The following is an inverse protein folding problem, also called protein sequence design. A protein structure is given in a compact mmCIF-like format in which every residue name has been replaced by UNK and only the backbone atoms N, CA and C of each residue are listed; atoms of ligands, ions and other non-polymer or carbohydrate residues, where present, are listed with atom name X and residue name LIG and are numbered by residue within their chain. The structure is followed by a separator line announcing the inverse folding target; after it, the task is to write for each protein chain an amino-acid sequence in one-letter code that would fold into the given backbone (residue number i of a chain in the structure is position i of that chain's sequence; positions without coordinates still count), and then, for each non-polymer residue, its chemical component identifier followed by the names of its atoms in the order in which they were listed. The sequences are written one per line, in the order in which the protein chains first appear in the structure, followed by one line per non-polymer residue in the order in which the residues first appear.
data_IF_269780859558
#
_entry.id   IF_269780859558
#
_cell.length_a   1.000
_cell.length_b   1.000
_cell.length_c   1.000
_cell.angle_alpha   90.00
_cell.angle_beta   90.00
_cell.angle_gamma   90.00
#
_symmetry.space_group_name_H-M   'P 1'
#
loop_
_entity.id
_entity.type
_entity.pdbx_description
1 polymer ?
#
# COMPACT_ATOMS: atom_id res chain seq x y z
N UNK A 1 -9.24 -13.66 -21.65
CA UNK A 1 -10.78 -13.73 -20.94
C UNK A 1 -10.12 -14.36 -19.48
N UNK A 2 -10.65 -13.90 -18.56
CA UNK A 2 -11.09 -13.71 -17.11
C UNK A 2 -12.38 -14.44 -16.80
N UNK A 3 -12.44 -15.27 -16.34
CA UNK A 3 -13.65 -15.93 -15.27
C UNK A 3 -13.94 -15.62 -13.93
N UNK A 4 -15.21 -14.79 -13.70
CA UNK A 4 -15.52 -14.25 -12.73
C UNK A 4 -16.51 -15.32 -12.08
N UNK A 5 -16.76 -14.81 -10.81
CA UNK A 5 -17.97 -15.54 -9.78
C UNK A 5 -19.16 -15.18 -10.96
N UNK A 6 -20.22 -16.06 -10.86
CA UNK A 6 -21.47 -16.11 -11.47
C UNK A 6 -21.75 -16.73 -12.92
N UNK A 7 -20.07 -17.22 -13.04
CA UNK A 7 -20.30 -18.05 -14.80
C UNK A 7 -19.86 -17.00 -15.63
N UNK A 8 -20.01 -15.57 -15.27
CA UNK A 8 -19.49 -14.42 -15.93
C UNK A 8 -17.96 -14.69 -16.91
N UNK A 9 -17.29 -13.86 -17.63
CA UNK A 9 -16.30 -13.82 -18.29
C UNK A 9 -16.48 -12.20 -18.81
N UNK A 10 -14.98 -11.68 -18.02
CA UNK A 10 -14.33 -10.74 -17.97
C UNK A 10 -13.24 -10.47 -19.47
N UNK A 11 -13.32 -9.55 -20.40
CA UNK A 11 -13.65 -9.94 -21.89
C UNK A 11 -12.42 -8.69 -21.90
N UNK A 12 -11.03 -8.70 -21.48
CA UNK A 12 -9.93 -7.75 -21.85
C UNK A 12 -10.04 -7.00 -23.07
N UNK A 13 -10.42 -5.66 -23.64
CA UNK A 13 -9.91 -5.20 -24.57
C UNK A 13 -8.93 -4.70 -24.79
N UNK A 14 -8.05 -4.59 -25.94
CA UNK A 14 -7.19 -4.15 -27.03
C UNK A 14 -6.91 -2.68 -26.38
N UNK A 15 -7.57 -2.04 -26.02
CA UNK A 15 -7.58 -0.90 -25.26
C UNK A 15 -6.89 -0.83 -23.89
N UNK A 16 -7.87 -1.30 -23.01
CA UNK A 16 -7.58 -1.77 -21.51
C UNK A 16 -5.84 -2.22 -21.71
N UNK A 17 -5.49 -3.70 -22.39
CA UNK A 17 -4.07 -3.73 -22.41
C UNK A 17 -2.70 -2.90 -22.69
N UNK A 18 -3.46 -2.37 -23.72
CA UNK A 18 -2.48 -0.89 -24.16
C UNK A 18 -2.32 0.18 -23.26
N UNK A 19 -3.22 0.50 -22.57
CA UNK A 19 -3.19 1.16 -20.91
C UNK A 19 -2.50 0.71 -19.99
N UNK A 20 -3.00 -0.47 -19.92
CA UNK A 20 -2.17 -1.38 -18.86
C UNK A 20 -0.13 -1.41 -19.10
N UNK A 21 0.25 -1.95 -20.41
CA UNK A 21 1.28 -2.01 -20.91
C UNK A 21 1.73 -0.84 -20.81
N UNK A 22 1.33 0.53 -21.01
CA UNK A 22 1.99 1.67 -20.85
C UNK A 22 2.29 2.16 -19.28
N UNK A 23 1.08 1.47 -17.91
CA UNK A 23 1.27 1.63 -16.75
C UNK A 23 2.21 1.31 -16.00
N UNK A 24 2.51 0.28 -16.97
CA UNK A 24 2.78 -1.34 -16.38
C UNK A 24 4.19 -1.94 -16.82
N UNK A 25 5.53 -0.91 -17.37
CA UNK A 25 6.13 -1.19 -18.39
C UNK A 25 6.97 -1.80 -17.96
N UNK A 26 7.68 -2.03 -16.92
CA UNK A 26 8.37 -2.54 -16.30
C UNK A 26 8.03 -4.28 -16.31
N UNK A 27 6.78 -5.01 -16.58
CA UNK A 27 6.68 -6.42 -16.51
C UNK A 27 5.88 -6.71 -18.00
N UNK A 28 5.26 -7.95 -18.47
CA UNK A 28 5.27 -8.44 -19.62
C UNK A 28 3.78 -8.55 -19.16
N UNK A 29 2.77 -7.41 -18.94
CA UNK A 29 1.26 -8.01 -18.98
C UNK A 29 0.87 -8.66 -19.48
N UNK A 30 1.04 -9.27 -20.62
CA UNK A 30 0.22 -10.10 -21.13
C UNK A 30 0.43 -11.72 -20.27
N UNK A 31 1.82 -11.84 -20.05
CA UNK A 31 1.78 -13.12 -19.50
C UNK A 31 1.67 -13.00 -17.85
N UNK A 32 1.72 -11.92 -17.38
CA UNK A 32 0.71 -11.85 -16.15
C UNK A 32 -1.00 -11.80 -16.26
N UNK A 33 -1.53 -11.34 -16.88
CA UNK A 33 -3.28 -11.50 -17.16
C UNK A 33 -3.30 -13.28 -17.24
N UNK A 34 -2.31 -13.83 -17.94
CA UNK A 34 -2.46 -15.30 -18.38
C UNK A 34 -2.38 -15.86 -16.61
N UNK A 35 -1.41 -15.46 -16.02
CA UNK A 35 -1.46 -16.04 -14.33
C UNK A 35 -2.28 -15.60 -13.74
N UNK A 36 -2.92 -14.65 -13.47
CA UNK A 36 -4.17 -14.14 -13.45
C UNK A 36 -5.36 -14.68 -13.44
N UNK A 37 -5.34 -15.18 -14.62
CA UNK A 37 -6.78 -15.91 -15.33
C UNK A 37 -6.58 -16.98 -14.88
N UNK A 38 -5.10 -18.19 -14.91
CA UNK A 38 -4.95 -18.95 -14.23
C UNK A 38 -5.35 -19.50 -12.90
N UNK A 39 -5.25 -18.46 -12.24
CA UNK A 39 -5.49 -18.40 -10.47
C UNK A 39 -7.09 -18.41 -10.38
N UNK A 40 -7.80 -17.45 -11.22
CA UNK A 40 -9.07 -17.21 -11.31
C UNK A 40 -9.81 -18.86 -11.63
N UNK A 41 -8.89 -19.30 -12.72
CA UNK A 41 -9.52 -21.07 -13.27
C UNK A 41 -9.49 -22.15 -11.61
N UNK A 42 -7.82 -21.80 -11.17
CA UNK A 42 -8.16 -22.82 -9.84
C UNK A 42 -8.59 -22.45 -8.68
N UNK A 43 -9.22 -21.33 -8.57
CA UNK A 43 -9.83 -20.21 -7.25
C UNK A 43 -11.04 -20.17 -7.45
N UNK A 44 -12.12 -21.47 -7.76
CA UNK A 44 -13.57 -20.61 -8.36
C UNK A 44 -14.65 -19.62 -6.85
N UNK A 45 -14.24 -19.72 -6.13
CA UNK A 45 -14.69 -19.78 -4.61
C UNK A 45 -13.97 -18.28 -4.17
N UNK A 46 -12.85 -17.50 -5.15
CA UNK A 46 -12.11 -16.39 -4.91
C UNK A 46 -12.30 -15.45 -6.21
N UNK A 47 -13.01 -16.08 -7.08
CA UNK A 47 -13.14 -15.12 -7.96
C UNK A 47 -13.77 -14.16 -7.75
N UNK A 48 -13.69 -12.72 -8.48
CA UNK A 48 -13.83 -11.29 -8.25
C UNK A 48 -15.63 -11.48 -9.70
N UNK A 49 -16.08 -10.24 -8.57
CA UNK A 49 -17.46 -9.85 -9.35
C UNK A 49 -17.00 -9.07 -10.32
N UNK A 50 -17.84 -8.83 -11.27
CA UNK A 50 -17.63 -8.07 -12.35
C UNK A 50 -17.44 -6.41 -11.88
N UNK A 51 -17.93 -5.92 -11.01
CA UNK A 51 -17.66 -4.51 -10.81
C UNK A 51 -15.81 -4.40 -9.86
N UNK A 52 -15.66 -5.29 -9.26
CA UNK A 52 -14.31 -6.03 -8.48
C UNK A 52 -13.57 -6.38 -9.28
N UNK A 53 -13.66 -7.07 -10.35
CA UNK A 53 -12.31 -7.30 -11.55
C UNK A 53 -11.55 -6.44 -11.55
N UNK A 54 -11.76 -5.11 -12.04
CA UNK A 54 -10.56 -3.71 -12.59
C UNK A 54 -9.61 -3.55 -11.17
N UNK A 55 -10.33 -3.45 -10.07
CA UNK A 55 -9.83 -3.63 -8.81
C UNK A 55 -8.42 -4.92 -8.70
N UNK A 56 -9.13 -5.42 -8.93
CA UNK A 56 -8.14 -7.13 -8.58
C UNK A 56 -7.23 -7.62 -9.70
N UNK A 57 -7.45 -6.68 -10.72
CA UNK A 57 -5.98 -6.76 -12.25
C UNK A 57 -5.24 -5.74 -11.85
N UNK A 58 -5.42 -4.35 -11.25
CA UNK A 58 -4.67 -3.46 -11.24
C UNK A 58 -4.06 -4.00 -10.17
N UNK A 59 -4.09 -4.37 -8.57
CA UNK A 59 -3.57 -5.23 -7.48
C UNK A 59 -2.59 -6.18 -8.27
N UNK A 60 -3.18 -6.83 -9.28
CA UNK A 60 -2.47 -7.88 -9.57
C UNK A 60 -0.79 -7.88 -9.78
N UNK A 61 -1.39 -7.00 -11.03
CA UNK A 61 -0.39 -5.77 -11.87
C UNK A 61 0.69 -5.25 -11.09
N UNK A 62 0.04 -4.62 -10.16
CA UNK A 62 1.70 -3.32 -9.34
C UNK A 62 2.00 -4.51 -8.66
N UNK A 63 1.55 -5.54 -8.14
CA UNK A 63 2.37 -6.60 -7.25
C UNK A 63 3.49 -7.23 -8.12
N UNK A 64 3.05 -7.59 -9.28
CA UNK A 64 3.90 -8.18 -10.00
C UNK A 64 5.39 -7.12 -10.78
N UNK A 65 5.04 -5.80 -10.84
CA UNK A 65 6.05 -4.55 -11.36
C UNK A 65 6.63 -4.74 -10.02
N UNK A 66 6.12 -4.89 -8.64
CA UNK A 66 6.94 -4.25 -7.53
C UNK A 66 7.66 -5.51 -7.42
N UNK A 67 7.43 -6.95 -7.40
CA UNK A 67 8.25 -7.92 -7.37
C UNK A 67 9.25 -7.77 -8.67
N UNK A 68 9.12 -7.47 -9.23
CA UNK A 68 10.17 -7.86 -10.53
C UNK A 68 11.24 -6.62 -10.54
N UNK A 69 10.61 -5.16 -9.77
CA UNK A 69 11.49 -4.20 -9.39
C UNK A 69 12.42 -4.97 -8.36
N UNK A 70 12.11 -5.71 -7.34
CA UNK A 70 13.10 -6.11 -6.01
C UNK A 70 13.97 -4.86 -5.66
N UNK A 71 13.14 -3.44 -5.00
CA UNK A 71 13.69 -3.18 -4.35
C UNK A 71 14.15 -3.58 -2.97
N UNK A 72 15.16 -3.47 -2.58
CA UNK A 72 15.62 -4.73 -1.33
C UNK A 72 15.11 -3.46 0.17
N UNK A 73 14.02 -3.71 0.31
CA UNK A 73 13.25 -2.85 1.05
C UNK A 73 12.10 -4.22 2.13
N UNK A 74 13.17 -4.46 2.92
CA UNK A 74 12.18 -5.06 4.28
C UNK A 74 11.23 -5.69 4.54
N UNK A 75 10.65 -6.91 4.21
CA UNK A 75 9.29 -7.43 4.70
C UNK A 75 8.43 -6.93 5.92
N UNK A 76 9.34 -5.88 6.65
CA UNK A 76 9.45 -5.19 8.06
C UNK A 76 9.07 -3.77 7.66
N UNK A 77 8.34 -2.59 7.33
CA UNK A 77 8.43 -1.46 7.93
C UNK A 77 6.98 -0.90 8.31
N UNK A 78 5.74 -1.42 9.00
CA UNK A 78 4.67 -0.83 9.50
C UNK A 78 5.39 -0.20 10.88
N UNK A 79 5.98 0.86 10.54
CA UNK A 79 6.78 1.98 11.51
C UNK A 79 7.46 3.26 11.08
N UNK A 80 6.46 3.86 10.17
CA UNK A 80 6.82 5.71 9.82
C UNK A 80 5.50 6.30 9.19
N UNK A 81 4.85 5.57 8.77
CA UNK A 81 3.38 6.21 8.25
C UNK A 81 2.80 6.95 8.84
N UNK A 82 1.65 6.55 10.55
CA UNK A 82 1.00 7.21 10.50
C UNK A 82 1.30 8.50 11.38
N UNK A 83 2.30 8.16 12.30
CA UNK A 83 2.67 9.77 12.99
C UNK A 83 3.32 11.08 11.51
N UNK A 84 3.85 10.52 10.70
CA UNK A 84 4.37 10.94 9.37
C UNK A 84 3.31 11.32 8.77
N UNK A 85 2.53 10.40 8.04
CA UNK A 85 1.31 10.60 7.17
C UNK A 85 0.65 12.14 8.60
N UNK A 86 0.57 12.00 10.02
CA UNK A 86 -0.01 12.98 10.70
C UNK A 86 0.57 14.25 10.99
N UNK A 87 1.93 14.05 10.91
CA UNK A 87 2.75 15.64 10.44
C UNK A 87 2.27 16.02 9.68
N UNK A 88 2.21 15.45 8.48
CA UNK A 88 2.01 16.47 7.31
C UNK A 88 0.53 16.73 7.09
N UNK A 89 -0.25 15.95 7.26
CA UNK A 89 -1.37 16.14 7.55
C UNK A 89 -1.91 17.91 8.42
N UNK A 90 -0.81 17.48 9.58
CA UNK A 90 -1.07 19.08 10.26
C UNK A 90 -0.13 20.07 10.15
N UNK A 91 0.56 19.74 9.32
CA UNK A 91 1.35 20.74 8.40
C UNK A 91 0.80 21.33 7.31
N UNK A 92 -0.66 20.62 6.67
CA UNK A 92 -0.75 21.26 5.43
C UNK A 92 -2.60 21.78 5.88
N UNK A 93 -2.47 21.53 7.04
CA UNK A 93 -4.17 22.06 7.71
C UNK A 93 -3.10 23.72 8.69
N UNK A 94 -2.37 23.94 8.56
CA UNK A 94 -1.60 25.48 9.44
C UNK A 94 -0.64 26.07 7.99
N UNK A 95 -1.57 27.00 7.81
CA UNK A 95 -0.70 27.91 6.08
C UNK A 95 0.29 28.65 6.62
N UNK A 96 0.73 28.60 7.95
CA UNK A 96 1.91 29.52 8.46
C UNK A 96 3.41 28.89 8.23
N UNK A 97 3.03 27.83 8.10
CA UNK A 97 4.19 26.58 9.03
C UNK A 97 5.59 26.44 7.53
N UNK A 98 5.27 27.53 6.53
CA UNK A 98 6.68 27.30 5.37
C UNK A 98 7.65 27.84 5.83
N UNK A 99 8.44 27.83 6.98
CA UNK A 99 9.43 28.62 7.05
C UNK A 99 10.76 27.86 7.87
N UNK A 100 11.66 26.71 7.32
CA UNK A 100 12.73 26.59 7.58
C UNK A 100 12.76 24.91 8.33
N UNK A 101 13.66 24.77 7.55
CA UNK A 101 14.46 22.98 7.62
C UNK A 101 15.58 23.26 9.24
N UNK A 102 15.34 22.47 9.90
CA UNK A 102 16.58 21.49 10.65
C UNK A 102 17.21 22.15 11.50
N UNK A 103 17.25 22.28 12.93
CA UNK A 103 18.22 22.10 14.30
C UNK A 103 17.86 21.04 15.21
N UNK A 104 18.22 19.87 15.91
CA UNK A 104 19.37 19.08 16.16
C UNK A 104 19.17 19.33 17.71
N UNK A 105 18.78 18.14 18.30
CA UNK A 105 19.55 16.86 19.66
C UNK A 105 18.90 17.65 20.94
N UNK A 106 18.81 16.74 21.42
CA UNK A 106 18.59 15.88 22.80
C UNK A 106 18.02 16.62 24.07
N UNK A 107 17.76 15.41 25.19
CA UNK A 107 18.18 15.38 26.57
C UNK A 107 17.63 14.18 26.87
N UNK A 108 17.99 12.99 26.86
CA UNK A 108 17.96 12.08 28.15
C UNK A 108 18.17 12.70 29.17
N UNK A 109 17.89 12.64 30.43
CA UNK A 109 18.59 11.58 31.82
C UNK A 109 17.79 12.14 33.03
N UNK A 110 17.42 10.94 33.71
CA UNK A 110 17.60 10.93 35.30
C UNK A 110 17.11 11.72 35.98
N UNK A 111 16.28 11.56 37.17
CA UNK A 111 15.65 12.08 38.57
C UNK A 111 15.00 11.48 38.83
N UNK A 112 15.89 11.03 40.55
CA UNK A 112 15.08 10.05 41.43
C UNK A 112 14.51 11.05 42.67
N UNK A 113 12.99 10.24 43.18
CA UNK A 113 12.60 10.37 44.34
C UNK A 113 12.03 11.48 44.62
N UNK A 114 10.44 11.18 45.47
CA UNK A 114 10.03 11.91 46.54
C UNK A 114 8.91 11.05 47.22
N UNK A 115 9.07 10.68 47.94
CA UNK A 115 8.03 10.28 49.25
C UNK A 115 7.32 11.81 50.17
N UNK A 116 6.05 11.32 50.16
CA UNK A 116 5.20 12.11 50.93
C UNK A 116 4.55 11.63 52.08
N UNK A 117 4.38 11.73 53.06
CA UNK A 117 4.01 11.17 54.74
C UNK A 117 2.97 12.11 54.77
N UNK A 118 2.42 11.39 56.13
CA UNK A 118 0.89 12.03 56.83
C UNK A 118 -0.01 11.88 56.30
N UNK A 119 -1.79 11.53 56.69
CA UNK A 119 -2.16 11.65 57.49
C UNK A 119 -3.00 10.47 58.22
N UNK A 120 -3.52 10.18 59.34
CA UNK A 120 -4.63 10.37 59.92
C UNK A 120 -4.25 9.41 61.18
N UNK A 121 -5.46 10.00 62.34
CA UNK A 121 -5.31 10.15 63.82
C UNK A 121 -6.14 9.33 64.46
#
# INVERSE_FOLDING_TARGET
MIPLEGNAIYQVTAKEFCEWQGVYSEIDVLSELHKLRNWNLANPNKRKQRPHILRHIHTWLTKAQQQKLQLPASRHAFSMTFDHNLQIAKKWLDPSALSDQQAHKNNDLLVVKGKNVYDDS
#
